data_IF_856175142603
#
_entry.id   IF_856175142603
#
_cell.length_a   1.000
_cell.length_b   1.000
_cell.length_c   1.000
_cell.angle_alpha   90.00
_cell.angle_beta   90.00
_cell.angle_gamma   90.00
#
_symmetry.space_group_name_H-M   'P 1'
#
loop_
_entity.id
_entity.type
_entity.pdbx_description
1 polymer ?
#
# COMPACT_ATOMS: atom_id res chain seq x y z
N UNK A 1 -6.94 5.64 -15.67
CA UNK A 1 -7.91 5.68 -14.82
C UNK A 1 -8.32 4.43 -15.21
N UNK A 2 -8.38 3.08 -14.22
CA UNK A 2 -9.47 2.14 -14.44
C UNK A 2 -10.14 2.14 -13.06
N UNK A 3 -11.30 3.14 -13.49
CA UNK A 3 -12.23 3.05 -12.70
C UNK A 3 -13.15 4.15 -12.83
N UNK A 4 -14.59 4.36 -12.48
CA UNK A 4 -15.25 4.98 -12.80
C UNK A 4 -14.56 6.69 -13.05
N UNK A 5 -14.75 7.29 -14.10
CA UNK A 5 -14.53 8.97 -13.49
C UNK A 5 -14.82 9.95 -12.74
N UNK A 6 -14.22 10.78 -11.99
CA UNK A 6 -14.35 10.89 -10.42
C UNK A 6 -13.97 10.92 -9.54
N UNK A 7 -14.15 8.92 -9.49
CA UNK A 7 -14.08 8.94 -8.40
C UNK A 7 -12.47 8.72 -7.86
N UNK A 8 -12.01 8.87 -6.86
CA UNK A 8 -10.57 8.95 -6.28
C UNK A 8 -10.21 7.23 -6.27
N UNK A 9 -9.08 6.74 -6.83
CA UNK A 9 -8.52 5.34 -6.14
C UNK A 9 -8.46 5.10 -5.00
N UNK A 10 -8.83 4.54 -4.70
CA UNK A 10 -8.99 3.85 -3.49
C UNK A 10 -7.11 3.75 -3.34
N UNK A 11 -6.87 4.49 -2.04
CA UNK A 11 -5.29 3.91 -2.07
C UNK A 11 -5.00 2.87 -0.71
N UNK A 12 -3.94 2.96 -0.88
CA UNK A 12 -3.31 1.62 -0.19
C UNK A 12 -3.65 0.94 1.39
N UNK A 13 -4.38 -0.13 1.22
CA UNK A 13 -5.00 -0.79 2.54
C UNK A 13 -4.51 -2.09 2.31
N UNK A 14 -4.29 -2.06 4.34
CA UNK A 14 -3.54 -3.18 4.92
C UNK A 14 -4.36 -4.18 6.13
N UNK A 15 -4.75 -5.21 5.54
CA UNK A 15 -5.37 -5.76 6.68
C UNK A 15 -4.60 -6.79 7.91
N UNK A 16 -4.83 -6.82 8.78
CA UNK A 16 -4.08 -8.03 9.42
C UNK A 16 -5.13 -8.88 9.39
N UNK A 17 -4.77 -10.01 9.13
CA UNK A 17 -5.80 -11.48 9.34
C UNK A 17 -5.82 -11.77 11.08
N UNK A 18 -6.79 -11.86 11.78
CA UNK A 18 -7.15 -12.28 13.18
C UNK A 18 -6.79 -13.50 13.62
N UNK A 19 -6.77 -14.25 12.39
CA UNK A 19 -6.70 -15.73 13.19
C UNK A 19 -8.20 -16.71 12.88
N UNK A 20 -9.40 -15.94 13.06
CA UNK A 20 -10.75 -16.09 13.31
C UNK A 20 -11.56 -16.05 12.24
N UNK A 21 -11.16 -16.16 10.68
CA UNK A 21 -12.51 -15.52 9.16
C UNK A 21 -12.21 -13.92 9.30
N UNK A 22 -12.26 -12.88 10.55
CA UNK A 22 -12.14 -11.97 10.53
C UNK A 22 -10.49 -11.14 10.36
N UNK A 23 -10.84 -9.72 9.29
CA UNK A 23 -9.41 -8.99 9.41
C UNK A 23 -9.94 -7.68 10.19
N UNK A 24 -9.07 -7.02 10.75
CA UNK A 24 -8.49 -5.35 11.17
C UNK A 24 -7.99 -5.01 10.29
N UNK A 25 -8.49 -3.40 9.52
CA UNK A 25 -7.92 -2.74 9.03
C UNK A 25 -7.01 -1.88 9.99
N UNK A 26 -5.73 -1.95 9.54
CA UNK A 26 -4.30 -1.41 10.39
C UNK A 26 -3.93 -0.34 9.28
N UNK A 27 -4.32 -0.14 8.52
CA UNK A 27 -3.90 0.77 6.99
C UNK A 27 -3.12 2.11 7.92
N UNK A 28 -4.09 3.18 8.70
CA UNK A 28 -3.48 3.99 9.23
C UNK A 28 -2.34 4.07 10.39
N UNK A 29 -2.78 2.77 11.27
CA UNK A 29 -1.53 2.36 11.91
C UNK A 29 -0.04 2.21 11.75
N UNK A 30 -0.45 1.27 10.24
CA UNK A 30 0.84 1.28 9.51
C UNK A 30 1.50 2.03 8.63
N UNK A 31 0.95 3.18 8.87
CA UNK A 31 1.13 4.36 7.80
C UNK A 31 1.72 4.19 6.39
N UNK A 32 0.47 3.34 5.84
CA UNK A 32 0.86 2.56 4.71
C UNK A 32 -0.26 3.36 3.25
N UNK A 33 -1.55 3.93 3.78
CA UNK A 33 -2.24 4.63 3.64
C UNK A 33 -2.01 5.25 1.64
N UNK A 34 -0.99 4.84 1.06
CA UNK A 34 -0.61 6.43 0.25
C UNK A 34 -1.90 6.23 -0.91
N UNK A 35 -2.47 7.70 -1.45
CA UNK A 35 -3.42 7.65 -2.00
C UNK A 35 -2.78 7.46 -3.56
N UNK A 36 -1.97 7.47 -3.46
CA UNK A 36 -1.29 7.23 -5.42
C UNK A 36 -1.71 5.54 -5.94
N UNK A 37 -1.37 5.11 -6.84
CA UNK A 37 -1.55 4.12 -7.44
C UNK A 37 0.20 3.02 -7.44
N UNK A 38 -0.55 1.95 -6.33
CA UNK A 38 0.74 1.00 -6.39
C UNK A 38 0.27 -0.04 -7.17
N UNK A 39 1.37 -0.67 -7.59
CA UNK A 39 1.85 -1.77 -8.11
C UNK A 39 2.26 -2.94 -7.70
N UNK A 40 2.39 -3.17 -6.66
CA UNK A 40 3.03 -4.24 -6.41
C UNK A 40 3.68 -4.00 -4.75
N UNK A 41 3.68 -5.05 -3.80
CA UNK A 41 4.22 -4.94 -2.62
C UNK A 41 4.59 -6.24 -2.40
N UNK A 42 6.15 -6.23 -1.00
CA UNK A 42 6.91 -7.98 -1.07
C UNK A 42 6.84 -7.07 0.52
N UNK A 43 7.21 -8.04 1.05
CA UNK A 43 7.99 -8.70 2.26
C UNK A 43 9.55 -8.51 2.73
N UNK A 44 10.20 -8.05 3.53
CA UNK A 44 11.65 -8.46 3.68
C UNK A 44 11.89 -7.60 5.00
N UNK A 45 12.94 -8.42 5.59
CA UNK A 45 13.70 -7.62 6.45
C UNK A 45 14.96 -6.87 6.25
N UNK A 46 14.27 -5.45 5.65
CA UNK A 46 15.18 -4.69 4.77
C UNK A 46 16.09 -3.92 5.46
N UNK A 47 16.14 -3.95 6.89
CA UNK A 47 17.45 -3.09 7.95
C UNK A 47 18.07 -3.90 8.42
N UNK A 48 17.91 -4.87 8.52
CA UNK A 48 18.47 -5.96 9.58
C UNK A 48 17.82 -5.97 11.12
N UNK A 49 16.88 -5.41 11.40
CA UNK A 49 16.46 -5.07 12.83
C UNK A 49 16.09 -6.71 13.72
N UNK A 50 15.65 -7.40 12.46
CA UNK A 50 14.82 -8.53 12.44
C UNK A 50 13.33 -8.97 12.62
N UNK A 51 12.70 -7.38 12.57
CA UNK A 51 11.21 -7.07 11.89
C UNK A 51 11.58 -7.27 10.59
N UNK A 52 9.99 -7.71 10.19
CA UNK A 52 9.88 -7.84 8.90
C UNK A 52 9.28 -6.39 8.45
N UNK A 53 9.78 -5.62 7.44
CA UNK A 53 9.05 -4.44 6.68
C UNK A 53 8.68 -4.56 5.43
N UNK A 54 7.58 -3.85 5.26
CA UNK A 54 6.70 -3.80 3.74
C UNK A 54 7.33 -2.80 3.01
N UNK A 55 7.66 -3.20 1.93
CA UNK A 55 7.88 -2.34 0.77
C UNK A 55 6.60 -2.09 -0.14
N UNK A 56 6.06 -0.60 -0.69
CA UNK A 56 4.34 -1.21 -1.53
C UNK A 56 5.85 -0.09 -3.06
N UNK A 57 5.24 -0.60 -4.38
CA UNK A 57 5.97 0.02 -4.99
C UNK A 57 4.85 0.84 -6.12
N UNK A 58 4.94 2.34 -5.66
CA UNK A 58 4.24 3.43 -6.68
C UNK A 58 4.76 3.09 -8.05
N UNK A 59 3.23 3.19 -8.93
CA UNK A 59 3.30 3.44 -10.32
C UNK A 59 3.93 4.54 -10.79
N UNK A 60 4.67 4.61 -11.94
CA UNK A 60 5.69 5.66 -12.55
C UNK A 60 4.31 7.06 -12.81
N UNK A 61 4.35 8.12 -11.89
CA UNK A 61 4.25 9.13 -12.53
C UNK A 61 5.12 9.72 -13.29
N UNK A 62 4.46 9.97 -14.75
CA UNK A 62 5.72 10.73 -15.50
C UNK A 62 5.30 12.28 -15.98
N UNK A 63 6.17 13.22 -15.28
CA UNK A 63 5.88 14.26 -15.69
C UNK A 63 6.56 14.78 -17.14
N UNK A 64 5.91 15.46 -17.73
CA UNK A 64 6.36 15.80 -19.42
C UNK A 64 6.80 17.10 -19.29
N UNK A 65 7.09 17.74 -18.28
CA UNK A 65 7.10 19.82 -18.12
C UNK A 65 8.56 19.95 -17.34
N UNK A 66 9.29 18.57 -17.19
CA UNK A 66 10.82 18.80 -16.42
C UNK A 66 11.66 19.09 -18.14
#
# INVERSE_FOLDING_TARGET
MCGPRGLRGAGDALYHNNGDGTFTDVTGRAGVGDPRWSTGAAWADYDRDGYVDLFVANYVAIDLEN
#
